data_IF_783096259380
#
_entry.id   IF_783096259380
#
_cell.length_a   1.000
_cell.length_b   1.000
_cell.length_c   1.000
_cell.angle_alpha   90.00
_cell.angle_beta   90.00
_cell.angle_gamma   90.00
#
_symmetry.space_group_name_H-M   'P 1'
#
loop_
_entity.id
_entity.type
_entity.pdbx_description
1 polymer ?
#
# COMPACT_ATOMS: atom_id res chain seq x y z
N UNK A 1 1.76 10.34 -8.15
CA UNK A 1 1.15 11.44 -7.64
C UNK A 1 1.53 12.17 -6.23
N UNK A 2 2.19 13.13 -6.42
CA UNK A 2 2.28 13.56 -4.65
C UNK A 2 1.37 14.44 -3.98
N UNK A 3 0.58 15.22 -4.79
CA UNK A 3 -0.57 15.50 -4.10
C UNK A 3 -2.02 14.19 -3.46
N UNK A 4 -1.80 13.11 -4.66
CA UNK A 4 -2.38 12.13 -4.22
C UNK A 4 -1.88 11.48 -2.80
N UNK A 5 -0.20 11.03 -2.86
CA UNK A 5 -0.33 10.48 -1.69
C UNK A 5 -0.55 11.29 -0.41
N UNK A 6 0.00 12.58 -0.32
CA UNK A 6 -0.09 13.74 0.23
C UNK A 6 -1.90 14.03 1.28
N UNK A 7 -3.01 13.53 -0.17
CA UNK A 7 -4.28 13.40 0.43
C UNK A 7 -5.12 12.20 0.87
N UNK A 8 -4.09 11.44 0.45
CA UNK A 8 -4.33 9.83 1.26
C UNK A 8 -3.19 9.46 2.00
N UNK A 9 -2.64 10.37 2.68
CA UNK A 9 -2.04 9.83 3.36
C UNK A 9 -1.83 8.87 4.87
N UNK A 10 -3.10 8.70 4.89
CA UNK A 10 -3.29 7.71 6.06
C UNK A 10 -4.02 6.27 5.25
N UNK A 11 -4.08 6.22 4.21
CA UNK A 11 -4.22 5.03 3.11
C UNK A 11 -3.56 4.56 2.38
N UNK A 12 -2.05 5.03 2.45
CA UNK A 12 -1.28 5.37 1.49
C UNK A 12 0.73 4.63 2.10
N UNK A 13 0.59 3.50 2.31
CA UNK A 13 2.12 3.14 2.92
C UNK A 13 2.79 3.60 2.60
N UNK A 14 3.18 3.40 1.17
CA UNK A 14 4.23 4.06 0.01
C UNK A 14 4.06 5.08 -0.77
N UNK A 15 4.42 6.26 -0.64
CA UNK A 15 4.51 7.29 -1.99
C UNK A 15 5.97 6.92 -2.76
N UNK A 16 5.13 6.50 -4.12
CA UNK A 16 6.50 6.74 -5.28
C UNK A 16 6.53 7.73 -6.66
N UNK A 17 5.87 8.98 -5.53
CA UNK A 17 5.64 10.24 -6.51
C UNK A 17 7.33 10.79 -6.72
N UNK A 18 8.26 10.79 -5.77
CA UNK A 18 9.38 10.74 -5.51
C UNK A 18 10.07 10.90 -7.17
N UNK A 19 9.89 9.34 -8.38
CA UNK A 19 10.54 9.26 -9.08
C UNK A 19 10.07 9.72 -9.90
N UNK A 20 8.81 10.93 -10.27
CA UNK A 20 8.68 11.61 -11.00
C UNK A 20 9.52 13.19 -10.61
N UNK A 21 10.55 13.29 -10.07
CA UNK A 21 11.28 14.00 -9.18
C UNK A 21 12.97 13.40 -9.60
N UNK A 22 12.72 12.33 -10.20
CA UNK A 22 14.38 11.52 -10.24
C UNK A 22 14.75 10.73 -9.48
N UNK A 23 13.97 10.08 -8.58
CA UNK A 23 14.09 9.04 -7.81
C UNK A 23 14.27 7.40 -8.89
N UNK A 24 15.25 6.95 -9.13
CA UNK A 24 15.50 5.68 -9.54
C UNK A 24 14.26 4.69 -9.62
N UNK A 25 13.81 3.80 -10.60
CA UNK A 25 12.84 2.58 -10.21
C UNK A 25 13.61 1.48 -9.08
N UNK A 26 14.87 1.34 -9.25
CA UNK A 26 15.46 0.43 -8.43
C UNK A 26 15.78 0.91 -7.21
N UNK A 27 15.50 2.57 -6.81
CA UNK A 27 15.22 2.77 -5.69
C UNK A 27 13.91 2.84 -5.34
N UNK A 28 13.53 3.33 -5.98
CA UNK A 28 11.71 3.24 -5.53
C UNK A 28 11.26 1.49 -5.06
N UNK A 29 11.81 0.76 -5.46
CA UNK A 29 11.66 -0.93 -5.81
C UNK A 29 12.52 -1.05 -4.51
N UNK A 30 13.65 -0.99 -3.78
CA UNK A 30 14.05 -1.31 -2.88
C UNK A 30 13.85 -0.81 -1.52
N UNK A 31 13.06 0.56 -1.97
CA UNK A 31 12.24 0.74 -0.71
C UNK A 31 10.79 0.28 -0.23
N UNK A 32 9.73 -0.14 -1.34
CA UNK A 32 9.19 -0.92 -1.46
C UNK A 32 9.74 -2.46 -0.98
N UNK A 33 10.50 -3.23 -1.17
CA UNK A 33 10.83 -4.53 -0.69
C UNK A 33 11.18 -4.74 0.57
N UNK A 34 11.92 -3.51 1.30
CA UNK A 34 12.61 -2.87 2.52
C UNK A 34 10.59 -2.90 3.39
N UNK A 35 9.98 -2.52 2.91
CA UNK A 35 8.42 -2.21 3.56
C UNK A 35 7.56 -3.57 3.84
N UNK A 36 7.72 -3.98 2.52
CA UNK A 36 7.35 -5.47 2.61
C UNK A 36 7.62 -6.34 4.06
N UNK A 37 9.36 -6.05 3.78
CA UNK A 37 9.82 -7.41 4.69
C UNK A 37 9.42 -6.68 6.42
N UNK A 38 9.37 -5.15 6.19
CA UNK A 38 9.04 -4.60 8.13
C UNK A 38 7.55 -5.13 7.97
N UNK A 39 6.59 -5.18 7.08
CA UNK A 39 5.46 -5.41 7.13
C UNK A 39 5.32 -6.64 7.91
N UNK A 40 5.61 -7.58 6.88
CA UNK A 40 5.90 -9.02 7.21
C UNK A 40 6.57 -9.49 8.35
N UNK A 41 7.19 -8.39 9.34
CA UNK A 41 8.20 -8.64 10.27
C UNK A 41 6.98 -8.12 11.48
N UNK A 42 5.82 -7.48 11.45
CA UNK A 42 4.37 -7.26 12.19
C UNK A 42 4.74 -5.83 12.23
N UNK A 43 5.31 -4.88 11.55
CA UNK A 43 5.06 -3.42 11.49
C UNK A 43 3.41 -3.43 10.71
N UNK A 44 2.51 -3.25 11.50
CA UNK A 44 1.30 -2.61 10.85
C UNK A 44 1.08 -2.09 9.48
N UNK A 45 0.65 -2.00 9.03
CA UNK A 45 0.34 -1.44 7.58
C UNK A 45 -0.74 -0.14 7.93
N UNK A 46 -1.21 1.20 7.03
CA UNK A 46 -2.06 1.99 7.44
C UNK A 46 -3.64 1.49 7.85
N UNK A 47 -3.94 0.77 6.73
CA UNK A 47 -5.59 -0.41 6.70
C UNK A 47 -5.58 -0.72 8.28
N UNK A 48 -4.36 -1.66 8.35
CA UNK A 48 -4.70 -2.25 10.03
C UNK A 48 -4.62 -1.50 11.23
N UNK A 49 -3.70 -0.52 11.02
CA UNK A 49 -3.68 0.65 12.29
C UNK A 49 -4.86 1.11 12.35
N UNK A 50 -5.91 1.14 11.23
CA UNK A 50 -7.19 1.87 11.19
C UNK A 50 -8.14 0.77 11.48
N UNK A 51 -7.91 0.04 11.67
CA UNK A 51 -8.54 -1.79 11.98
C UNK A 51 -9.41 -2.17 10.75
N UNK A 52 -8.73 -1.42 9.48
CA UNK A 52 -9.55 -1.74 8.20
C UNK A 52 -8.74 -2.93 7.49
N UNK A 53 -9.61 -3.85 7.25
CA UNK A 53 -9.50 -5.34 6.87
C UNK A 53 -10.57 -6.77 7.05
N UNK A 54 -11.25 -6.30 8.67
CA UNK A 54 -12.12 -7.16 8.80
C UNK A 54 -13.59 -7.42 7.57
N UNK A 55 -13.59 -6.23 7.47
CA UNK A 55 -14.64 -5.89 5.92
C UNK A 55 -14.10 -6.30 4.75
N UNK A 56 -13.19 -6.71 4.37
CA UNK A 56 -12.16 -6.93 3.09
C UNK A 56 -12.56 -8.30 2.56
N UNK A 57 -12.87 -9.31 3.16
CA UNK A 57 -12.76 -10.78 2.74
C UNK A 57 -13.76 -10.97 2.11
N UNK A 58 -13.66 -10.70 0.72
CA UNK A 58 -14.26 -10.60 -0.24
C UNK A 58 -13.81 -11.77 -1.26
N UNK A 59 -14.28 -13.01 -1.37
CA UNK A 59 -13.72 -14.37 -1.72
C UNK A 59 -14.54 -14.17 -3.17
N UNK A 60 -13.80 -14.01 -4.52
CA UNK A 60 -13.89 -14.08 -5.30
C UNK A 60 -14.76 -15.36 -5.72
N UNK A 61 -16.24 -15.02 -6.21
CA UNK A 61 -17.24 -15.95 -6.56
C UNK A 61 -17.23 -16.57 -7.75
N UNK A 62 -17.04 -17.91 -7.93
CA UNK A 62 -17.11 -18.39 -9.16
C UNK A 62 -18.60 -18.60 -9.59
N UNK A 63 -19.08 -18.17 -10.47
CA UNK A 63 -20.44 -18.38 -10.82
C UNK A 63 -21.29 -16.70 -11.40
N UNK A 64 -22.26 -16.48 -11.75
CA UNK A 64 -23.49 -15.67 -11.88
C UNK A 64 -24.03 -15.80 -10.61
N UNK A 65 -24.62 -14.95 -9.98
CA UNK A 65 -25.90 -14.99 -8.88
C UNK A 65 -26.55 -14.26 -9.64
N UNK A 66 -28.17 -14.77 -9.03
CA UNK A 66 -29.79 -14.01 -9.52
C UNK A 66 -29.97 -13.22 -8.70
#
# INVERSE_FOLDING_TARGET
>A
NQALARHMDEDMDIDCSPILSGESIEAAGARIFEALIETASGKLTQSEALGLGDEEFVPWQIGAFL
#
